data_IF_060186497997
#
_entry.id   IF_060186497997
#
_cell.length_a   1.000
_cell.length_b   1.000
_cell.length_c   1.000
_cell.angle_alpha   90.00
_cell.angle_beta   90.00
_cell.angle_gamma   90.00
#
_symmetry.space_group_name_H-M   'P 1'
#
loop_
_entity.id
_entity.type
_entity.pdbx_description
1 polymer ?
#
# COMPACT_ATOMS: atom_id res chain seq x y z
N UNK A 1 14.77 0.97 -1.52
CA UNK A 1 14.97 2.02 -3.14
C UNK A 1 14.73 0.38 -4.26
N UNK A 2 13.60 1.01 -5.13
CA UNK A 2 13.19 0.25 -5.95
C UNK A 2 14.21 -0.14 -7.25
N UNK A 3 15.26 0.69 -7.19
CA UNK A 3 16.07 0.30 -8.22
C UNK A 3 17.74 0.20 -7.68
N UNK A 4 17.54 -0.49 -6.65
CA UNK A 4 18.53 -1.13 -5.83
C UNK A 4 19.30 -2.33 -6.50
N UNK A 5 20.34 -2.40 -7.02
CA UNK A 5 21.03 -3.23 -7.76
C UNK A 5 20.81 -4.56 -7.27
N UNK A 6 20.56 -5.11 -6.38
CA UNK A 6 20.46 -6.05 -5.34
C UNK A 6 19.06 -6.93 -6.18
N UNK A 7 18.09 -5.96 -6.86
CA UNK A 7 17.08 -7.00 -6.98
C UNK A 7 17.42 -7.80 -8.76
N UNK A 8 18.32 -7.30 -9.31
CA UNK A 8 18.61 -8.38 -10.15
C UNK A 8 19.52 -9.16 -10.09
N UNK A 9 20.06 -9.82 -9.00
CA UNK A 9 20.24 -10.61 -7.94
C UNK A 9 19.60 -11.79 -7.59
N UNK A 10 18.21 -10.92 -7.49
CA UNK A 10 17.05 -11.99 -6.64
C UNK A 10 16.22 -12.43 -7.67
N UNK A 11 16.00 -13.85 -7.73
CA UNK A 11 15.30 -14.39 -8.37
C UNK A 11 13.48 -13.76 -8.12
N UNK A 12 12.59 -13.60 -9.22
CA UNK A 12 11.45 -13.09 -9.24
C UNK A 12 10.33 -13.89 -9.52
N UNK A 13 9.38 -14.37 -8.69
CA UNK A 13 8.32 -15.18 -8.65
C UNK A 13 7.05 -14.29 -9.83
N UNK A 14 6.54 -14.89 -10.16
CA UNK A 14 5.25 -14.53 -11.12
C UNK A 14 4.24 -14.78 -10.99
N UNK A 15 2.99 -13.49 -10.36
CA UNK A 15 2.25 -13.98 -9.78
C UNK A 15 0.99 -13.91 -10.34
N UNK A 16 -0.08 -14.64 -10.90
CA UNK A 16 -0.93 -14.04 -11.82
C UNK A 16 -2.22 -13.33 -10.85
N UNK A 17 -2.76 -12.54 -11.49
CA UNK A 17 -3.99 -11.77 -10.66
C UNK A 17 -5.30 -12.34 -11.29
N UNK A 18 -6.29 -12.36 -10.70
CA UNK A 18 -7.83 -12.54 -11.18
C UNK A 18 -8.86 -11.15 -11.06
N UNK A 19 -8.53 -10.99 -12.24
CA UNK A 19 -9.69 -9.63 -12.36
C UNK A 19 -10.77 -9.90 -11.68
N UNK A 20 -11.23 -8.36 -10.73
CA UNK A 20 -12.09 -8.59 -9.82
C UNK A 20 -13.65 -8.45 -10.54
N UNK A 21 -14.27 -9.52 -10.10
CA UNK A 21 -15.68 -9.43 -10.51
C UNK A 21 -16.87 -8.72 -9.93
N UNK A 22 -17.58 -7.69 -10.36
CA UNK A 22 -18.39 -6.79 -9.52
C UNK A 22 -19.40 -6.36 -10.66
N UNK A 23 -20.73 -5.96 -10.48
CA UNK A 23 -21.13 -5.20 -10.99
C UNK A 23 -21.14 -3.80 -11.82
N UNK A 24 -20.17 -3.51 -10.84
CA UNK A 24 -19.59 -2.00 -10.97
C UNK A 24 -18.27 -1.53 -11.58
N UNK A 25 -17.64 -2.66 -11.37
CA UNK A 25 -16.06 -2.66 -11.77
C UNK A 25 -15.57 -3.59 -13.10
N UNK A 26 -15.47 -2.95 -13.85
CA UNK A 26 -14.85 -3.35 -15.30
C UNK A 26 -13.85 -4.32 -14.49
N UNK A 27 -12.73 -5.18 -14.69
CA UNK A 27 -11.61 -5.93 -14.85
C UNK A 27 -10.47 -5.11 -14.96
N UNK A 28 -9.72 -5.62 -13.72
CA UNK A 28 -8.14 -4.10 -14.37
C UNK A 28 -7.30 -5.08 -15.35
N UNK A 29 -6.41 -3.94 -16.32
CA UNK A 29 -5.92 -4.13 -16.79
C UNK A 29 -4.42 -5.31 -16.64
N UNK A 30 -4.15 -4.95 -15.52
CA UNK A 30 -2.76 -5.81 -14.69
C UNK A 30 -3.23 -7.14 -14.43
N UNK A 31 -2.47 -8.01 -15.39
CA UNK A 31 -2.78 -9.59 -15.23
C UNK A 31 -1.89 -10.62 -14.74
N UNK A 32 -0.61 -10.08 -14.03
CA UNK A 32 0.31 -10.59 -13.10
C UNK A 32 0.98 -9.65 -12.32
N UNK A 33 1.83 -9.94 -11.77
CA UNK A 33 2.64 -9.45 -11.02
C UNK A 33 4.26 -9.99 -10.86
N UNK A 34 5.34 -9.14 -10.80
CA UNK A 34 6.22 -10.20 -10.22
C UNK A 34 6.41 -9.80 -8.54
N UNK A 35 6.59 -10.32 -7.80
CA UNK A 35 7.63 -10.74 -6.52
C UNK A 35 9.01 -11.00 -6.26
N UNK A 36 9.52 -9.96 -5.34
CA UNK A 36 11.15 -10.36 -5.05
C UNK A 36 11.21 -10.29 -3.91
N UNK A 37 12.12 -11.34 -2.70
CA UNK A 37 11.66 -10.85 -1.38
C UNK A 37 13.55 -11.18 -1.05
N UNK A 38 14.06 -10.30 -0.27
CA UNK A 38 15.24 -10.48 0.34
C UNK A 38 14.90 -9.79 2.03
N UNK A 39 16.19 -10.74 2.72
CA UNK A 39 16.26 -9.73 3.74
C UNK A 39 17.82 -9.63 4.47
N UNK A 40 18.35 -8.80 5.35
CA UNK A 40 19.07 -8.05 5.75
C UNK A 40 19.24 -7.90 6.99
N UNK A 41 19.92 -8.08 8.35
CA UNK A 41 19.89 -7.36 9.56
C UNK A 41 18.59 -7.49 9.93
N UNK A 42 17.73 -8.62 10.23
CA UNK A 42 16.54 -8.39 11.00
C UNK A 42 15.18 -8.00 10.09
N UNK A 43 15.65 -7.82 8.85
CA UNK A 43 14.94 -6.68 7.80
C UNK A 43 14.45 -7.19 6.70
N UNK A 44 12.75 -7.28 6.49
CA UNK A 44 12.59 -8.17 5.39
C UNK A 44 11.87 -7.06 4.55
N UNK A 45 12.68 -7.33 3.11
CA UNK A 45 12.43 -6.12 1.98
C UNK A 45 11.76 -6.89 0.82
N UNK A 46 10.45 -6.39 0.48
CA UNK A 46 10.17 -7.18 -0.39
C UNK A 46 9.45 -6.39 -2.05
N UNK A 47 9.89 -6.56 -3.00
CA UNK A 47 9.90 -5.87 -4.28
C UNK A 47 8.82 -6.40 -5.05
N UNK A 48 7.43 -5.31 -5.18
CA UNK A 48 6.44 -5.73 -6.15
C UNK A 48 6.35 -4.83 -7.44
N UNK A 49 6.45 -5.94 -8.88
CA UNK A 49 6.75 -4.80 -10.03
C UNK A 49 5.25 -5.13 -10.92
N UNK A 50 4.69 -4.28 -11.86
CA UNK A 50 3.83 -4.75 -12.65
C UNK A 50 3.97 -3.71 -13.93
N UNK A 51 3.72 -4.40 -14.91
CA UNK A 51 3.17 -3.48 -16.02
C UNK A 51 2.12 -2.51 -16.45
N UNK A 52 2.43 -1.05 -16.04
CA UNK A 52 1.11 0.20 -16.11
C UNK A 52 1.89 1.25 -17.12
N UNK A 53 1.06 1.59 -18.17
CA UNK A 53 1.37 2.61 -19.21
C UNK A 53 1.12 4.06 -18.46
N UNK A 54 0.15 3.89 -17.69
CA UNK A 54 -0.63 4.99 -16.69
C UNK A 54 0.34 5.72 -15.45
N UNK A 55 0.34 6.93 -14.87
CA UNK A 55 0.80 7.12 -13.51
C UNK A 55 -0.30 7.79 -12.63
N UNK A 56 -1.19 6.85 -12.20
CA UNK A 56 -1.91 7.56 -11.37
C UNK A 56 -2.19 7.60 -10.04
N UNK A 57 -1.51 9.02 -9.50
CA UNK A 57 -0.81 9.61 -8.25
C UNK A 57 -1.79 10.77 -7.27
N UNK A 58 -3.01 10.90 -8.10
CA UNK A 58 -3.92 12.27 -7.65
C UNK A 58 -5.37 11.31 -7.45
N UNK A 59 -5.85 11.51 -6.21
CA UNK A 59 -6.88 11.28 -5.75
C UNK A 59 -8.38 12.29 -5.15
N UNK A 60 -8.11 13.42 -6.04
CA UNK A 60 -9.00 14.48 -5.28
C UNK A 60 -10.14 14.35 -5.66
N UNK A 61 -10.67 14.07 -6.84
CA UNK A 61 -12.35 13.93 -7.04
C UNK A 61 -12.80 12.54 -6.58
N UNK A 62 -13.62 11.72 -6.48
CA UNK A 62 -14.37 10.64 -6.13
C UNK A 62 -14.24 9.71 -7.42
N UNK A 63 -14.00 10.23 -8.67
CA UNK A 63 -13.45 9.09 -9.95
C UNK A 63 -12.51 8.99 -10.16
N UNK A 64 -11.37 9.45 -8.99
CA UNK A 64 -9.79 9.68 -9.52
C UNK A 64 -9.38 8.51 -8.35
N UNK A 65 -8.83 7.16 -9.15
CA UNK A 65 -8.21 6.05 -8.42
C UNK A 65 -6.57 6.00 -8.40
N UNK A 66 -6.00 6.02 -7.54
CA UNK A 66 -4.56 6.00 -7.36
C UNK A 66 -4.11 4.13 -7.79
N UNK A 67 -3.04 4.28 -8.12
CA UNK A 67 -2.13 2.88 -8.36
C UNK A 67 -2.15 2.75 -7.12
N UNK A 68 -2.15 1.54 -6.28
CA UNK A 68 -1.82 0.77 -5.53
C UNK A 68 -1.41 -0.68 -5.54
N UNK A 69 -0.92 -1.09 -4.64
CA UNK A 69 -0.40 -2.57 -4.35
C UNK A 69 -0.50 -2.68 -2.96
N UNK A 70 -1.15 -3.99 -2.68
CA UNK A 70 -0.87 -4.01 -1.39
C UNK A 70 -0.50 -6.07 -0.97
N UNK A 71 -0.06 -5.75 0.15
CA UNK A 71 0.62 -7.37 0.79
C UNK A 71 -0.45 -7.81 1.82
N UNK A 72 -0.27 -9.42 2.21
CA UNK A 72 -1.11 -9.59 2.70
C UNK A 72 -0.61 -10.92 3.45
N UNK A 73 -0.41 -10.72 5.21
CA UNK A 73 0.24 -11.45 5.86
C UNK A 73 -0.70 -12.04 6.77
N UNK A 74 -0.62 -13.26 7.63
CA UNK A 74 -1.27 -13.35 8.86
C UNK A 74 -0.83 -12.51 9.61
N UNK A 75 -2.03 -11.90 10.66
CA UNK A 75 -1.63 -11.71 11.82
C UNK A 75 -1.12 -12.06 12.43
N UNK A 76 -0.27 -11.67 13.87
CA UNK A 76 0.93 -12.05 14.58
C UNK A 76 -0.19 -12.68 15.65
N UNK A 77 0.45 -13.92 16.22
CA UNK A 77 -0.30 -15.69 16.50
C UNK A 77 -1.71 -15.91 15.88
N UNK A 78 -1.93 -15.86 14.67
CA UNK A 78 -2.40 -16.49 13.82
C UNK A 78 -1.86 -18.09 13.63
N UNK A 79 -2.61 -19.01 13.59
CA UNK A 79 -2.22 -20.57 13.24
C UNK A 79 -2.51 -20.76 12.17
N UNK A 80 -3.63 -20.21 11.60
CA UNK A 80 -4.30 -20.97 10.03
C UNK A 80 -4.00 -20.05 9.28
N UNK A 81 -3.65 -20.48 7.65
CA UNK A 81 -3.54 -19.90 6.78
C UNK A 81 -4.68 -18.67 6.47
N UNK A 82 -4.98 -17.64 6.71
CA UNK A 82 -6.15 -17.18 6.37
C UNK A 82 -6.70 -17.00 4.46
N UNK A 83 -8.20 -16.71 4.44
CA UNK A 83 -8.83 -16.66 3.22
C UNK A 83 -8.17 -15.45 2.54
N UNK A 84 -7.89 -15.67 1.39
CA UNK A 84 -7.10 -14.80 0.49
C UNK A 84 -8.36 -13.82 0.21
N UNK A 85 -9.02 -12.84 0.96
CA UNK A 85 -9.89 -12.05 0.93
C UNK A 85 -10.34 -10.91 2.23
N UNK A 86 -9.17 -10.27 3.07
CA UNK A 86 -9.18 -9.35 4.01
C UNK A 86 -9.54 -10.67 5.37
N UNK A 87 -8.99 -11.62 5.05
CA UNK A 87 -8.81 -12.63 6.42
C UNK A 87 -10.48 -13.60 6.53
N UNK A 88 -10.11 -13.63 7.47
CA UNK A 88 -12.02 -13.97 8.24
C UNK A 88 -11.76 -14.32 10.53
N UNK A 89 -12.87 -14.62 10.37
CA UNK A 89 -12.88 -14.07 11.84
C UNK A 89 -11.90 -14.79 12.70
N UNK A 90 -11.33 -15.75 12.65
CA UNK A 90 -10.56 -16.86 13.08
C UNK A 90 -9.16 -17.14 12.88
N UNK A 91 -9.04 -16.25 11.46
CA UNK A 91 -7.76 -16.08 10.96
C UNK A 91 -7.56 -14.38 10.56
N UNK A 92 -7.13 -13.75 11.31
CA UNK A 92 -6.84 -11.79 10.90
C UNK A 92 -5.71 -11.85 10.05
N UNK A 93 -5.56 -11.07 9.17
CA UNK A 93 -4.72 -10.91 8.25
C UNK A 93 -4.10 -9.06 9.06
N UNK A 94 -2.52 -9.02 8.89
CA UNK A 94 -2.04 -7.56 8.66
C UNK A 94 -1.68 -7.34 7.05
N UNK A 95 -2.14 -6.34 6.52
CA UNK A 95 -1.83 -5.77 4.91
C UNK A 95 -1.49 -4.73 5.12
N UNK A 96 -0.13 -4.66 4.17
CA UNK A 96 0.62 -3.40 3.87
C UNK A 96 0.11 -2.79 2.48
N UNK A 97 -0.17 -1.57 2.96
CA UNK A 97 -1.36 -1.50 1.53
C UNK A 97 -0.35 0.02 1.22
N UNK A 98 0.11 0.14 -0.07
CA UNK A 98 0.99 1.32 -0.58
C UNK A 98 -0.14 1.73 -1.59
N UNK A 99 0.06 3.05 -1.85
CA UNK A 99 -0.40 3.72 -2.55
C UNK A 99 0.04 5.04 -3.58
N UNK A 100 0.34 5.02 -4.72
CA UNK A 100 0.97 6.29 -5.65
C UNK A 100 0.82 7.76 -5.37
N UNK A 101 -0.44 8.18 -4.78
CA UNK A 101 -0.93 9.56 -4.23
C UNK A 101 -0.48 9.55 -2.70
N UNK A 102 -0.33 8.40 -1.91
CA UNK A 102 0.41 8.94 -0.54
C UNK A 102 2.40 8.95 -0.87
N UNK A 103 2.76 8.30 -2.19
CA UNK A 103 4.26 7.91 -2.16
C UNK A 103 4.02 9.19 -3.44
N UNK A 104 3.64 10.18 -3.45
CA UNK A 104 4.07 11.32 -4.20
C UNK A 104 3.90 12.59 -3.70
N UNK A 105 3.09 11.91 -2.05
CA UNK A 105 2.85 13.55 -1.41
C UNK A 105 1.37 13.95 -1.60
N UNK A 106 0.80 14.58 -0.70
CA UNK A 106 -0.17 15.37 -0.96
C UNK A 106 0.07 16.57 -1.62
N UNK A 107 -0.82 16.65 -2.91
CA UNK A 107 -0.71 17.47 -3.94
C UNK A 107 -1.83 18.78 -4.07
N UNK A 108 -1.49 19.85 -4.51
CA UNK A 108 -2.03 21.08 -4.18
C UNK A 108 -3.35 20.59 -5.45
N UNK A 109 -4.51 20.87 -5.15
CA UNK A 109 -5.56 20.54 -6.47
C UNK A 109 -5.37 21.48 -7.23
N UNK A 110 -4.82 22.48 -6.99
CA UNK A 110 -5.34 23.80 -8.24
C UNK A 110 -4.06 23.81 -9.22
N UNK A 111 -2.55 22.45 -8.75
CA UNK A 111 -1.53 22.50 -9.80
C UNK A 111 -1.90 21.41 -10.71
N UNK A 112 -3.08 19.83 -10.27
CA UNK A 112 -3.32 18.77 -10.58
C UNK A 112 -4.50 18.99 -11.48
N UNK A 113 -5.76 20.39 -11.39
CA UNK A 113 -6.82 20.38 -11.79
C UNK A 113 -6.99 22.03 -12.62
N UNK A 114 -6.12 22.40 -13.34
CA UNK A 114 -6.13 23.67 -13.91
C UNK A 114 -7.28 24.66 -14.05
N UNK A 115 -8.34 23.64 -15.12
CA UNK A 115 -9.85 24.24 -14.59
C UNK A 115 -10.65 24.42 -14.14
N UNK A 116 -10.12 23.92 -12.63
CA UNK A 116 -11.14 24.07 -11.31
C UNK A 116 -10.52 24.81 -10.30
N UNK A 117 -10.74 25.19 -9.34
CA UNK A 117 -10.13 26.26 -8.37
C UNK A 117 -10.76 25.88 -7.15
N UNK A 118 -10.01 25.71 -6.14
CA UNK A 118 -10.52 25.18 -4.96
C UNK A 118 -9.86 26.02 -4.11
N UNK A 119 -11.05 25.88 -3.10
CA UNK A 119 -10.71 27.50 -2.09
C UNK A 119 -9.63 26.53 -1.13
N UNK A 120 -8.49 27.00 -0.50
CA UNK A 120 -8.39 26.69 0.82
C UNK A 120 -8.87 26.89 1.84
N UNK A 121 -9.10 26.48 2.88
CA UNK A 121 -9.35 27.17 4.52
C UNK A 121 -8.62 27.62 5.18
N UNK A 122 -8.59 29.35 5.46
CA UNK A 122 -7.60 30.37 5.15
C UNK A 122 -6.60 30.39 6.43
N UNK A 123 -6.90 29.10 7.20
CA UNK A 123 -5.86 28.70 8.77
C UNK A 123 -4.56 28.10 8.14
N UNK A 124 -4.93 27.44 7.44
CA UNK A 124 -3.48 26.25 7.36
C UNK A 124 -2.80 26.30 6.06
N UNK A 125 -1.65 25.99 5.68
CA UNK A 125 -1.65 25.22 4.47
C UNK A 125 -1.82 23.70 3.89
N UNK A 126 -2.44 23.41 5.17
CA UNK A 126 -2.91 22.16 4.92
C UNK A 126 -4.56 21.87 3.87
N UNK A 127 -4.59 21.25 2.81
CA UNK A 127 -5.80 21.10 1.79
C UNK A 127 -7.11 20.05 2.73
N UNK A 128 -6.05 19.51 3.53
CA UNK A 128 -6.99 18.45 4.14
C UNK A 128 -7.31 18.75 5.67
N UNK A 129 -6.95 19.68 6.33
CA UNK A 129 -6.72 20.35 7.69
C UNK A 129 -8.56 19.51 8.48
N UNK A 130 -9.52 19.81 8.13
CA UNK A 130 -10.36 19.01 8.96
C UNK A 130 -10.61 17.44 9.04
N UNK A 131 -10.41 17.01 7.96
CA UNK A 131 -9.78 15.14 7.61
C UNK A 131 -8.42 14.79 9.11
N UNK A 132 -7.50 15.89 8.49
CA UNK A 132 -6.42 15.91 9.76
C UNK A 132 -6.81 15.98 11.00
N UNK A 133 -7.50 17.10 11.60
CA UNK A 133 -7.78 17.18 12.91
C UNK A 133 -9.37 16.14 13.26
N UNK A 134 -9.45 15.39 12.25
CA UNK A 134 -10.64 14.40 12.97
C UNK A 134 -10.45 13.15 12.89
N UNK A 135 -8.54 13.00 12.69
CA UNK A 135 -7.82 11.85 13.00
C UNK A 135 -7.78 10.80 11.98
N UNK A 136 -8.82 11.41 10.44
CA UNK A 136 -8.33 10.54 9.56
C UNK A 136 -6.86 10.32 8.65
N UNK A 137 -6.41 8.97 8.97
CA UNK A 137 -5.36 8.49 8.89
C UNK A 137 -5.43 8.91 7.37
N UNK A 138 -5.94 9.07 6.45
CA UNK A 138 -5.68 9.77 4.65
C UNK A 138 -5.03 10.86 4.79
N UNK A 139 -5.42 11.41 5.56
CA UNK A 139 -5.22 12.80 5.61
C UNK A 139 -4.07 13.10 6.18
N UNK A 140 -3.24 12.50 6.79
CA UNK A 140 -2.17 12.85 7.66
C UNK A 140 -1.11 12.38 6.56
N UNK A 141 -0.22 13.43 5.98
CA UNK A 141 0.88 13.49 5.52
C UNK A 141 2.52 12.64 6.06
N UNK A 142 2.42 11.92 7.52
CA UNK A 142 3.51 11.62 8.15
C UNK A 142 3.00 9.99 7.82
N UNK A 143 2.16 9.58 7.63
CA UNK A 143 2.05 8.02 7.15
C UNK A 143 2.92 7.55 6.58
N UNK A 144 3.14 8.27 5.48
CA UNK A 144 3.79 7.83 4.62
C UNK A 144 3.24 6.81 3.69
N UNK A 145 4.26 6.42 3.05
CA UNK A 145 3.49 5.74 1.28
C UNK A 145 2.68 4.24 2.22
N UNK A 146 2.68 3.73 2.46
CA UNK A 146 2.37 2.50 3.33
C UNK A 146 1.38 2.48 3.80
N UNK A 147 0.00 2.04 4.54
CA UNK A 147 -0.39 1.66 5.49
C UNK A 147 -0.73 0.37 5.83
N UNK A 148 -0.11 0.15 7.70
CA UNK A 148 -0.23 -0.81 7.77
C UNK A 148 -2.17 -1.36 8.44
N UNK A 149 -2.51 -2.28 7.81
CA UNK A 149 -4.21 -2.11 8.40
C UNK A 149 -4.33 -3.64 9.07
N UNK A 150 -4.93 -3.77 9.77
CA UNK A 150 -5.48 -4.95 10.25
C UNK A 150 -7.01 -5.92 9.51
N UNK A 151 -7.54 -6.73 9.58
CA UNK A 151 -8.61 -7.21 8.85
C UNK A 151 -9.09 -8.52 9.58
N UNK A 152 -10.20 -8.93 9.81
CA UNK A 152 -10.89 -10.09 10.00
C UNK A 152 -11.95 -10.80 9.05
N UNK A 153 -12.61 -9.37 8.39
CA UNK A 153 -13.38 -9.51 7.36
C UNK A 153 -13.73 -8.46 6.27
N UNK A 154 -14.45 -8.75 5.58
CA UNK A 154 -14.88 -7.57 4.80
C UNK A 154 -15.60 -6.57 5.58
N UNK A 155 -15.29 -5.07 5.43
CA UNK A 155 -15.78 -4.74 6.52
C UNK A 155 -15.07 -3.81 7.63
N UNK A 156 -13.96 -4.96 8.08
CA UNK A 156 -13.57 -5.02 9.32
C UNK A 156 -12.20 -4.26 9.24
N UNK A 157 -11.83 -3.34 8.12
CA UNK A 157 -10.64 -2.83 7.99
C UNK A 157 -10.32 -1.75 8.72
N UNK A 158 -9.38 -1.94 9.40
CA UNK A 158 -8.83 -0.80 10.56
C UNK A 158 -7.49 -0.54 10.62
N UNK A 159 -7.04 0.50 10.35
CA UNK A 159 -5.41 0.67 10.39
C UNK A 159 -5.45 0.99 11.46
N UNK A 160 -4.03 0.46 11.92
CA UNK A 160 -3.04 0.38 13.05
C UNK A 160 -2.25 1.38 13.52
N UNK A 161 -2.24 1.36 14.82
CA UNK A 161 -2.18 2.67 15.30
C UNK A 161 -0.66 2.70 15.32
N UNK A 162 -0.26 1.87 14.91
CA UNK A 162 1.78 2.32 15.23
C UNK A 162 1.64 1.65 13.61
N UNK A 163 2.65 2.34 12.94
CA UNK A 163 3.00 2.71 11.30
C UNK A 163 4.24 2.15 11.02
N UNK A 164 4.60 0.36 11.06
CA UNK A 164 6.13 -0.03 11.20
C UNK A 164 6.71 -0.63 9.76
N UNK A 165 5.54 0.03 8.79
CA UNK A 165 6.27 -0.52 7.28
C UNK A 165 6.17 0.48 7.01
N UNK A 166 7.84 0.81 6.15
CA UNK A 166 8.17 1.56 5.03
C UNK A 166 7.99 0.95 3.74
N UNK A 167 7.50 1.75 2.79
CA UNK A 167 7.47 1.84 1.48
C UNK A 167 8.14 2.93 0.55
N UNK A 168 8.50 2.42 -0.76
CA UNK A 168 8.77 3.21 -1.97
C UNK A 168 8.62 2.96 -3.11
N UNK A 169 7.72 3.73 -4.05
CA UNK A 169 7.22 3.10 -5.28
C UNK A 169 7.90 3.78 -6.38
N UNK A 170 8.31 3.58 -7.33
CA UNK A 170 8.79 4.33 -8.74
C UNK A 170 7.80 4.03 -9.90
N UNK A 171 7.91 5.05 -10.88
CA UNK A 171 6.76 4.42 -11.86
C UNK A 171 8.05 4.75 -12.97
N UNK A 172 7.78 3.71 -14.10
CA UNK A 172 8.88 4.33 -15.37
C UNK A 172 7.80 3.56 -16.29
N UNK A 173 8.44 3.68 -17.72
CA UNK A 173 7.78 3.30 -19.04
C UNK A 173 7.43 1.84 -18.92
N UNK A 174 7.79 1.22 -18.48
CA UNK A 174 7.70 -0.31 -18.00
C UNK A 174 6.89 -0.12 -17.12
N UNK A 175 5.99 0.75 -16.10
CA UNK A 175 5.24 0.48 -14.72
C UNK A 175 5.63 0.74 -13.90
N UNK A 176 5.35 0.22 -12.73
CA UNK A 176 5.82 0.51 -11.36
C UNK A 176 6.33 -0.55 -10.56
N UNK A 177 7.23 -0.35 -9.81
CA UNK A 177 8.27 -1.02 -8.84
C UNK A 177 7.60 -0.41 -7.55
N UNK A 178 7.44 -1.36 -6.33
CA UNK A 178 7.19 -0.88 -5.17
C UNK A 178 8.20 -1.58 -4.50
N UNK A 179 8.79 -1.15 -3.08
CA UNK A 179 9.22 -2.06 -2.44
C UNK A 179 8.68 -1.92 -0.84
N UNK A 180 8.31 -2.32 -0.46
CA UNK A 180 8.42 -2.49 0.73
C UNK A 180 9.12 -3.01 1.92
N UNK A 181 9.43 -2.33 2.79
CA UNK A 181 10.41 -2.77 4.20
C UNK A 181 9.54 -2.87 5.86
N UNK A 182 10.45 -3.41 6.78
CA UNK A 182 9.76 -4.15 7.26
C UNK A 182 10.85 -4.91 8.59
N UNK A 183 11.40 -4.69 10.17
CA UNK A 183 11.65 -5.87 10.49
C UNK A 183 10.67 -7.04 10.73
N UNK A 184 11.81 -7.71 10.96
CA UNK A 184 11.02 -9.25 11.06
C UNK A 184 10.05 -9.23 12.23
N UNK A 185 10.50 -8.84 13.22
CA UNK A 185 9.31 -9.11 14.61
C UNK A 185 8.79 -7.73 14.80
N UNK A 186 7.00 -7.61 15.34
CA UNK A 186 6.28 -6.92 15.67
C UNK A 186 6.12 -7.00 16.80
N UNK A 187 6.28 -6.52 17.89
CA UNK A 187 5.58 -5.93 19.30
C UNK A 187 4.17 -5.53 19.05
N UNK A 188 4.08 -4.93 18.22
CA UNK A 188 2.18 -4.26 18.27
C UNK A 188 1.49 -5.10 17.69
N UNK A 189 0.20 -5.62 18.71
CA UNK A 189 -0.92 -6.29 18.19
C UNK A 189 -0.98 -5.90 16.32
N UNK A 190 -1.88 -6.88 16.08
CA UNK A 190 -2.59 -7.18 14.72
C UNK A 190 -1.50 -7.06 13.34
N UNK A 191 0.22 -6.81 13.85
CA UNK A 191 1.13 -7.17 12.64
C UNK A 191 1.45 -8.52 12.49
N UNK A 192 1.56 -8.49 11.44
CA UNK A 192 2.64 -9.86 11.09
C UNK A 192 3.39 -9.81 12.12
N UNK A 193 4.12 -11.29 12.02
CA UNK A 193 5.79 -11.26 12.74
C UNK A 193 6.49 -12.57 11.74
N UNK A 194 7.79 -12.19 11.61
CA UNK A 194 8.47 -13.53 10.10
C UNK A 194 9.16 -13.99 11.35
N UNK A 195 9.90 -14.85 10.95
CA UNK A 195 11.42 -15.12 11.51
C UNK A 195 12.20 -16.15 10.33
N UNK A 196 13.39 -15.56 10.26
CA UNK A 196 14.64 -16.28 9.33
C UNK A 196 14.39 -17.95 9.19
N UNK A 197 13.97 -18.50 8.47
CA UNK A 197 13.94 -19.61 8.11
C UNK A 197 15.73 -19.83 8.27
N UNK A 198 16.74 -20.55 8.78
CA UNK A 198 17.88 -20.92 9.17
C UNK A 198 17.68 -22.31 7.68
#
# INVERSE_FOLDING_TARGET
DPDAGVWSKIGSVSIPLTAQAGQYIAGGSVTAIKAQAVHHEGRLYVRVSWSDSTKDEATLRAQDFSDAVALEFPASGETAVPAICMGQADAAVNIWHWRADSNAGLKDPNQVYTSAQIDGYPYTDSLFYTAREAGNPFANPDLGAVQSLYSRAFGELTTLANQDVQGMGKHTADGWSVVFARDFASINPGHASFAAST
#
